data_IF_266874065244
#
_entry.id   IF_266874065244
#
_cell.length_a   1.000
_cell.length_b   1.000
_cell.length_c   1.000
_cell.angle_alpha   90.00
_cell.angle_beta   90.00
_cell.angle_gamma   90.00
#
_symmetry.space_group_name_H-M   'P 1'
#
loop_
_entity.id
_entity.type
_entity.pdbx_description
1 polymer ?
#
# COMPACT_ATOMS: atom_id res chain seq x y z
N UNK A 1 -34.71 8.96 4.44
CA UNK A 1 -34.77 7.91 4.63
C UNK A 1 -33.71 7.17 4.77
N UNK A 2 -33.21 6.89 6.18
CA UNK A 2 -31.65 5.58 5.93
C UNK A 2 -31.66 5.01 5.52
N UNK A 3 -30.67 3.82 6.09
CA UNK A 3 -31.00 2.43 5.54
C UNK A 3 -29.49 2.06 5.69
N UNK A 4 -29.52 0.60 6.69
CA UNK A 4 -28.01 0.07 7.41
C UNK A 4 -28.17 -1.02 6.34
N UNK A 5 -26.73 -1.63 6.56
CA UNK A 5 -26.28 -2.98 6.47
C UNK A 5 -25.39 -3.11 7.45
N UNK A 6 -25.76 -4.21 8.43
CA UNK A 6 -24.64 -5.04 9.45
C UNK A 6 -23.73 -5.87 8.88
N UNK A 7 -22.71 -5.92 9.63
CA UNK A 7 -21.22 -6.77 8.92
C UNK A 7 -20.99 -6.80 7.98
N UNK A 8 -20.45 -5.47 7.54
CA UNK A 8 -19.48 -4.75 6.48
C UNK A 8 -17.85 -4.35 7.45
N UNK A 9 -16.72 -4.86 6.47
CA UNK A 9 -15.66 -4.74 6.69
C UNK A 9 -15.22 -3.28 6.19
N UNK A 10 -14.58 -2.14 6.57
CA UNK A 10 -13.73 -0.94 5.82
C UNK A 10 -12.55 -0.95 5.69
N UNK A 11 -12.08 -0.99 4.60
CA UNK A 11 -11.16 -0.90 4.18
C UNK A 11 -10.30 -2.22 4.06
N UNK A 12 -9.33 -2.20 4.51
CA UNK A 12 -8.21 -3.36 4.52
C UNK A 12 -8.53 -3.81 6.30
N UNK A 13 -9.39 -3.59 6.80
CA UNK A 13 -9.59 -4.10 8.01
C UNK A 13 -10.20 -5.46 8.40
N UNK A 14 -9.61 -5.97 9.56
CA UNK A 14 -10.33 -6.83 10.06
C UNK A 14 -12.14 -7.22 11.00
N UNK A 15 -12.10 -5.76 11.40
CA UNK A 15 -13.41 -5.67 12.48
C UNK A 15 -14.70 -5.31 11.15
N UNK A 16 -15.72 -5.83 11.73
CA UNK A 16 -16.96 -5.58 11.34
C UNK A 16 -17.70 -4.45 11.88
N UNK A 17 -18.30 -4.10 10.83
CA UNK A 17 -18.74 -2.79 11.47
C UNK A 17 -20.15 -2.33 10.92
N UNK A 18 -21.17 -1.23 10.84
CA UNK A 18 -22.52 -1.20 9.81
C UNK A 18 -22.31 -0.02 9.43
N UNK A 19 -22.48 -0.20 7.72
CA UNK A 19 -22.63 1.29 7.33
C UNK A 19 -24.33 1.48 7.09
N UNK A 20 -24.34 2.78 7.01
CA UNK A 20 -25.46 3.33 6.64
C UNK A 20 -25.66 4.35 5.56
N UNK A 21 -26.29 4.40 4.80
CA UNK A 21 -26.53 5.50 3.61
C UNK A 21 -27.86 6.39 3.82
N UNK A 22 -27.50 7.67 3.77
CA UNK A 22 -28.51 8.39 4.42
C UNK A 22 -28.66 9.76 2.99
N UNK A 23 -29.53 10.77 2.98
CA UNK A 23 -29.50 11.74 1.99
C UNK A 23 -28.11 12.72 2.32
N UNK A 24 -27.18 12.53 2.96
CA UNK A 24 -26.57 13.64 3.45
C UNK A 24 -24.73 12.75 3.07
N UNK A 25 -24.64 11.59 3.23
CA UNK A 25 -23.95 10.56 3.01
C UNK A 25 -23.80 9.38 3.36
N UNK A 26 -22.44 8.41 3.57
CA UNK A 26 -22.06 7.24 3.98
C UNK A 26 -21.82 7.51 5.19
N UNK A 27 -21.67 6.62 6.25
CA UNK A 27 -21.23 6.31 7.16
C UNK A 27 -20.87 5.06 7.68
N UNK A 28 -19.58 4.48 8.04
CA UNK A 28 -19.52 3.54 8.99
C UNK A 28 -19.10 3.30 9.78
N UNK A 29 -19.21 2.56 11.43
CA UNK A 29 -18.44 2.48 12.26
C UNK A 29 -18.25 0.51 12.84
N UNK A 30 -17.67 0.75 13.52
CA UNK A 30 -16.87 -0.44 14.10
C UNK A 30 -17.93 -0.71 14.98
N UNK A 31 -18.07 -2.38 15.08
CA UNK A 31 -19.61 -3.06 16.18
C UNK A 31 -18.56 -3.00 17.39
N UNK A 32 -17.28 -3.05 17.99
CA UNK A 32 -16.33 -3.33 18.73
C UNK A 32 -15.05 -2.17 18.31
N UNK A 33 -15.16 -1.16 18.76
CA UNK A 33 -14.23 -0.63 18.67
C UNK A 33 -15.07 1.27 18.15
N UNK A 34 -13.70 2.21 18.24
CA UNK A 34 -14.43 3.62 17.85
C UNK A 34 -14.20 4.03 16.80
N UNK A 35 -13.93 3.10 15.75
CA UNK A 35 -13.17 3.34 14.63
C UNK A 35 -14.47 3.74 13.76
N UNK A 36 -14.33 4.51 13.07
CA UNK A 36 -15.47 4.86 12.69
C UNK A 36 -15.54 6.28 10.64
N UNK A 37 -15.75 5.85 9.88
CA UNK A 37 -15.71 6.74 8.77
C UNK A 37 -17.07 7.61 8.16
N UNK A 38 -17.02 8.60 7.66
CA UNK A 38 -18.01 9.45 7.58
C UNK A 38 -17.62 10.03 6.08
N UNK A 39 -18.07 9.72 5.05
CA UNK A 39 -18.37 10.00 3.49
C UNK A 39 -19.26 10.84 2.94
N UNK A 40 -19.38 12.00 2.79
CA UNK A 40 -19.99 13.10 2.62
C UNK A 40 -20.40 12.98 1.04
N UNK A 41 -22.02 13.16 0.64
CA UNK A 41 -22.68 12.61 -0.62
C UNK A 41 -21.87 13.49 -1.57
N UNK A 42 -21.48 15.03 -1.66
CA UNK A 42 -20.43 15.42 -2.26
C UNK A 42 -18.97 15.62 -2.70
N UNK A 43 -18.88 14.28 -1.86
CA UNK A 43 -17.64 14.25 -2.39
C UNK A 43 -17.46 12.80 -2.85
N UNK A 44 -18.36 11.93 -3.42
CA UNK A 44 -18.85 11.01 -4.07
C UNK A 44 -18.55 11.27 -5.10
N UNK A 45 -18.21 10.78 -6.20
CA UNK A 45 -17.74 10.85 -7.86
C UNK A 45 -17.97 9.78 -8.18
N UNK A 46 -17.63 7.97 -8.24
CA UNK A 46 -17.95 7.00 -8.60
C UNK A 46 -18.19 5.94 -7.55
N UNK A 47 -19.14 5.43 -8.01
CA UNK A 47 -19.30 3.95 -7.45
C UNK A 47 -19.70 2.65 -7.94
N UNK A 48 -18.40 1.93 -7.43
CA UNK A 48 -18.53 0.75 -8.08
C UNK A 48 -18.49 -0.75 -7.11
N UNK A 49 -19.07 -1.59 -7.72
CA UNK A 49 -19.70 -3.13 -6.87
C UNK A 49 -18.83 -4.17 -7.85
N UNK A 50 -18.04 -5.01 -7.26
CA UNK A 50 -17.23 -6.21 -7.49
C UNK A 50 -17.32 -7.34 -6.61
N UNK A 51 -17.07 -8.46 -6.79
CA UNK A 51 -17.16 -9.30 -6.29
C UNK A 51 -15.46 -9.52 -5.89
N UNK A 52 -15.16 -9.98 -4.18
CA UNK A 52 -13.73 -9.90 -3.92
C UNK A 52 -14.24 -11.09 -2.89
N UNK A 53 -13.30 -11.58 -2.23
CA UNK A 53 -12.84 -12.52 -1.04
C UNK A 53 -14.35 -12.95 -0.29
N UNK A 54 -14.24 -11.74 0.21
CA UNK A 54 -15.35 -11.53 1.82
C UNK A 54 -17.17 -11.01 0.49
N UNK A 55 -17.91 -12.01 0.00
CA UNK A 55 -19.01 -11.28 -0.83
C UNK A 55 -18.69 -10.44 -1.85
N UNK A 56 -19.72 -9.16 -1.64
CA UNK A 56 -19.43 -8.42 -2.75
C UNK A 56 -18.73 -7.10 -1.94
N UNK A 57 -18.07 -5.95 -2.73
CA UNK A 57 -17.39 -5.04 -2.30
C UNK A 57 -18.31 -3.73 -3.31
N UNK A 58 -18.74 -2.83 -2.31
CA UNK A 58 -18.25 -1.41 -2.41
C UNK A 58 -17.47 -0.52 -2.45
N UNK A 59 -17.23 0.15 -3.49
CA UNK A 59 -16.14 0.69 -3.96
C UNK A 59 -16.84 2.50 -4.02
N UNK A 60 -16.26 3.49 -3.26
CA UNK A 60 -16.20 4.51 -3.71
C UNK A 60 -15.66 4.86 -3.96
N UNK A 61 -14.81 5.79 -5.47
CA UNK A 61 -13.99 6.68 -5.42
C UNK A 61 -14.71 8.36 -4.94
N UNK A 62 -13.64 8.47 -4.76
CA UNK A 62 -14.20 10.39 -3.89
C UNK A 62 -13.36 11.17 -5.11
N UNK A 63 -13.97 12.57 -4.79
CA UNK A 63 -13.80 13.24 -5.92
C UNK A 63 -12.21 13.87 -5.53
N UNK A 64 -11.36 14.18 -4.55
CA UNK A 64 -10.57 14.56 -3.72
C UNK A 64 -9.72 13.39 -4.20
N UNK A 65 -8.32 13.56 -4.70
CA UNK A 65 -7.39 12.96 -5.15
C UNK A 65 -7.60 11.33 -5.77
N UNK A 66 -8.75 10.92 -6.63
CA UNK A 66 -9.68 9.81 -6.70
C UNK A 66 -9.14 8.79 -5.41
N UNK A 67 -9.34 9.30 -4.37
CA UNK A 67 -9.30 8.57 -2.83
C UNK A 67 -9.98 7.15 -3.11
N UNK A 68 -9.87 6.27 -2.91
CA UNK A 68 -11.03 5.13 -2.90
C UNK A 68 -11.18 4.78 -1.60
N UNK A 69 -12.30 4.58 -1.09
CA UNK A 69 -13.14 3.73 0.22
C UNK A 69 -13.79 2.48 -0.09
N UNK A 70 -13.51 1.30 0.45
CA UNK A 70 -14.31 0.36 0.17
C UNK A 70 -14.89 0.19 1.33
N UNK A 71 -15.96 -0.97 0.67
CA UNK A 71 -16.52 -1.64 2.18
C UNK A 71 -17.15 -3.22 1.42
N UNK A 72 -16.79 -4.06 2.27
CA UNK A 72 -16.46 -5.55 2.28
C UNK A 72 -17.63 -6.39 3.04
N UNK A 73 -17.96 -7.47 2.26
CA UNK A 73 -19.17 -8.46 2.90
C UNK A 73 -20.74 -8.27 2.80
N UNK A 74 -20.80 -7.52 1.60
CA UNK A 74 -22.44 -6.93 0.84
C UNK A 74 -22.87 -8.64 0.36
N UNK A 75 -24.07 -8.84 0.46
CA UNK A 75 -24.69 -10.31 -0.16
C UNK A 75 -25.02 -10.09 -1.74
N UNK A 76 -24.99 -10.82 -2.46
CA UNK A 76 -25.65 -11.13 -3.90
C UNK A 76 -26.61 -10.12 -3.91
N UNK A 77 -27.78 -10.42 -3.05
CA UNK A 77 -28.87 -10.08 -3.26
C UNK A 77 -28.70 -8.50 -2.65
N UNK A 78 -28.28 -7.74 -1.91
CA UNK A 78 -27.71 -6.01 -1.80
C UNK A 78 -28.01 -5.18 -2.66
N UNK A 79 -27.28 -6.07 -4.48
CA UNK A 79 -27.20 -4.95 -5.19
C UNK A 79 -28.12 -3.91 -5.39
N UNK A 80 -28.92 -4.55 -5.66
CA UNK A 80 -30.22 -3.98 -6.37
C UNK A 80 -31.11 -2.82 -5.59
N UNK A 81 -30.63 -3.20 -3.83
CA UNK A 81 -31.05 -2.07 -2.89
C UNK A 81 -29.92 -1.02 -2.87
N UNK A 82 -28.64 -1.26 -3.24
CA UNK A 82 -27.37 -0.93 -2.57
C UNK A 82 -27.57 0.87 -4.53
N UNK A 83 -27.80 -0.50 -5.14
CA UNK A 83 -28.22 0.52 -6.35
C UNK A 83 -29.25 1.74 -6.14
N UNK A 84 -30.36 1.14 -5.84
CA UNK A 84 -31.59 2.64 -5.73
C UNK A 84 -30.90 3.24 -5.09
N UNK A 85 -30.15 2.84 -3.92
CA UNK A 85 -29.62 4.18 -2.89
C UNK A 85 -28.42 5.32 -3.51
N UNK A 86 -27.51 4.58 -3.89
CA UNK A 86 -26.82 5.42 -4.65
C UNK A 86 -27.14 5.98 -5.42
N UNK A 87 -28.24 5.48 -6.35
CA UNK A 87 -29.19 6.51 -7.20
C UNK A 87 -29.37 7.62 -6.79
N UNK A 88 -30.64 7.40 -5.75
CA UNK A 88 -31.70 8.12 -5.25
C UNK A 88 -30.74 9.11 -4.21
N UNK A 89 -29.82 8.94 -3.67
CA UNK A 89 -29.32 10.17 -2.84
C UNK A 89 -28.13 10.56 -3.36
N UNK A 90 -27.17 10.03 -3.92
CA UNK A 90 -25.87 10.25 -4.40
C UNK A 90 -26.04 10.93 -6.04
N UNK A 91 -26.63 10.32 -6.49
CA UNK A 91 -26.77 10.73 -8.23
C UNK A 91 -26.12 10.14 -8.93
N UNK A 92 -25.57 9.13 -8.47
CA UNK A 92 -24.35 8.50 -9.11
C UNK A 92 -25.20 6.98 -9.78
N UNK A 93 -24.35 6.17 -10.91
CA UNK A 93 -24.61 4.98 -10.87
C UNK A 93 -23.96 3.78 -10.56
N UNK A 94 -24.43 2.92 -9.92
CA UNK A 94 -23.53 1.31 -9.33
C UNK A 94 -22.86 0.96 -10.74
N UNK A 95 -21.39 1.25 -10.72
CA UNK A 95 -21.03 0.16 -11.77
C UNK A 95 -20.74 -1.15 -11.36
N UNK A 96 -21.39 -2.30 -12.13
CA UNK A 96 -20.25 -3.37 -12.00
C UNK A 96 -19.12 -3.60 -12.78
N UNK A 97 -17.93 -4.20 -12.10
CA UNK A 97 -16.76 -4.28 -12.66
C UNK A 97 -16.54 -5.18 -11.93
N UNK A 98 -16.02 -6.32 -13.45
CA UNK A 98 -15.80 -7.85 -13.96
C UNK A 98 -14.22 -7.74 -13.45
N UNK A 99 -14.23 -8.92 -12.56
CA UNK A 99 -12.67 -9.08 -12.04
C UNK A 99 -11.94 -10.34 -13.37
N UNK A 100 -10.72 -9.97 -13.54
CA UNK A 100 -10.73 -11.33 -14.13
C UNK A 100 -10.26 -12.46 -13.03
N UNK A 101 -10.66 -13.71 -13.32
CA UNK A 101 -10.51 -15.08 -12.49
C UNK A 101 -9.85 -16.00 -13.38
N UNK A 102 -8.97 -16.15 -14.71
CA UNK A 102 -8.52 -16.55 -15.33
C UNK A 102 -7.20 -17.30 -14.95
N UNK A 103 -6.64 -16.67 -13.73
CA UNK A 103 -5.25 -17.20 -12.78
C UNK A 103 -3.89 -17.00 -14.04
N UNK A 104 -3.81 -16.28 -14.93
CA UNK A 104 -2.75 -16.24 -15.70
C UNK A 104 -2.00 -15.13 -15.05
N UNK A 105 -0.84 -15.27 -15.03
CA UNK A 105 0.29 -14.82 -14.20
C UNK A 105 1.18 -13.43 -15.18
N UNK A 106 0.48 -13.71 -17.01
CA UNK A 106 1.02 -12.70 -17.50
C UNK A 106 -0.31 -11.76 -18.16
N UNK A 107 0.04 -10.36 -18.24
CA UNK A 107 -0.63 -9.34 -19.00
C UNK A 107 -0.02 -7.73 -18.52
N UNK A 108 -1.00 -6.65 -18.48
CA UNK A 108 0.06 -5.49 -17.86
C UNK A 108 -0.33 -4.83 -16.49
N UNK A 109 0.70 -3.87 -16.56
CA UNK A 109 0.40 -3.11 -15.26
C UNK A 109 -0.31 -1.63 -15.62
N UNK A 110 -0.66 -0.85 -14.85
CA UNK A 110 -1.25 0.47 -15.45
C UNK A 110 -1.69 1.17 -13.26
N UNK A 111 -1.67 2.23 -13.96
CA UNK A 111 -1.29 3.22 -12.60
C UNK A 111 -3.10 3.88 -12.49
N UNK A 112 -3.89 3.27 -11.48
CA UNK A 112 -5.18 3.72 -11.79
C UNK A 112 -5.69 4.83 -10.51
N UNK A 113 -5.19 6.04 -10.64
CA UNK A 113 -5.22 6.68 -9.12
C UNK A 113 -4.33 6.24 -8.32
N UNK A 114 -4.50 6.22 -7.14
CA UNK A 114 -3.13 5.76 -6.33
C UNK A 114 -3.32 4.38 -6.39
N UNK A 115 -3.46 3.13 -6.94
CA UNK A 115 -3.59 1.74 -7.52
C UNK A 115 -2.47 1.44 -8.22
N UNK A 116 -1.70 0.60 -7.86
CA UNK A 116 -0.94 -0.32 -9.33
C UNK A 116 -2.23 -1.48 -9.44
N UNK A 117 -2.72 -1.26 -10.66
CA UNK A 117 -3.59 -2.68 -11.31
C UNK A 117 -2.93 -3.91 -12.33
N UNK A 118 -2.92 -4.89 -12.19
CA UNK A 118 -2.61 -5.95 -12.75
C UNK A 118 -3.96 -6.63 -13.69
N UNK A 119 -3.60 -6.28 -15.14
CA UNK A 119 -4.43 -6.61 -15.76
C UNK A 119 -4.36 -7.28 -17.21
N UNK A 120 -4.99 -8.56 -16.90
CA UNK A 120 -5.44 -9.65 -17.91
C UNK A 120 -6.22 -10.08 -18.83
N UNK A 121 -6.24 -9.49 -20.07
CA UNK A 121 -7.71 -9.37 -21.18
C UNK A 121 -7.84 -8.50 -20.74
N UNK A 122 -7.77 -7.38 -20.65
CA UNK A 122 -8.35 -5.68 -20.50
C UNK A 122 -9.21 -5.79 -19.22
N UNK A 123 -9.23 -7.32 -18.30
CA UNK A 123 -9.99 -7.27 -17.30
C UNK A 123 -8.86 -7.33 -16.10
N UNK A 124 -9.29 -6.23 -14.44
CA UNK A 124 -8.37 -6.34 -13.77
C UNK A 124 -8.88 -7.66 -12.64
N UNK A 125 -7.18 -8.08 -12.70
CA UNK A 125 -7.00 -9.47 -12.07
C UNK A 125 -7.11 -8.77 -10.50
N UNK A 126 -5.92 -8.09 -10.31
CA UNK A 126 -5.84 -7.36 -8.90
C UNK A 126 -5.45 -6.10 -8.96
N UNK A 127 -5.22 -5.44 -7.32
CA UNK A 127 -4.68 -4.06 -7.52
C UNK A 127 -4.10 -3.99 -5.90
N UNK A 128 -2.98 -3.16 -6.25
CA UNK A 128 -2.43 -2.58 -5.27
C UNK A 128 -2.06 -1.59 -4.42
N UNK A 129 -2.70 -0.62 -3.70
CA UNK A 129 -2.39 0.61 -3.32
C UNK A 129 -1.06 0.72 -3.00
N UNK A 130 -0.81 2.00 -3.83
CA UNK A 130 0.91 2.48 -3.58
C UNK A 130 1.35 2.61 -2.58
N UNK A 131 0.30 3.70 -1.63
CA UNK A 131 0.83 3.73 -0.23
C UNK A 131 1.43 2.72 0.67
N UNK A 132 0.82 1.43 0.29
CA UNK A 132 1.46 0.31 1.06
C UNK A 132 2.18 -0.24 0.66
N UNK A 133 2.73 0.36 -0.42
CA UNK A 133 4.09 -0.10 -0.74
C UNK A 133 5.44 0.76 -0.14
N UNK A 134 6.04 0.06 0.59
CA UNK A 134 7.17 0.29 1.49
C UNK A 134 8.37 1.30 0.81
N UNK A 135 8.86 -0.43 0.00
CA UNK A 135 10.12 -0.07 -0.58
C UNK A 135 9.47 -0.55 -1.99
N UNK A 136 10.42 0.04 -3.57
CA UNK A 136 10.83 -0.70 -4.65
C UNK A 136 12.15 -0.85 -4.96
N UNK A 137 12.33 -2.20 -5.35
CA UNK A 137 13.37 -1.98 -6.04
C UNK A 137 13.93 -3.14 -7.50
N UNK A 138 14.90 -2.73 -8.47
CA UNK A 138 14.76 -3.55 -9.38
C UNK A 138 15.88 -4.55 -9.33
N UNK A 139 15.96 -6.10 -9.64
CA UNK A 139 16.67 -6.76 -10.01
C UNK A 139 17.09 -6.93 -11.46
N UNK A 140 18.48 -7.20 -11.49
CA UNK A 140 18.52 -7.63 -12.67
C UNK A 140 18.57 -6.27 -13.59
N UNK A 141 17.72 -6.38 -14.52
CA UNK A 141 17.19 -4.94 -15.43
C UNK A 141 15.83 -5.54 -15.90
N UNK A 142 15.38 -6.63 -15.60
CA UNK A 142 13.71 -6.87 -15.96
C UNK A 142 13.15 -7.27 -15.02
N UNK A 143 13.12 -7.05 -14.08
CA UNK A 143 12.42 -7.76 -12.68
C UNK A 143 12.50 -6.07 -11.33
N UNK A 144 11.30 -6.01 -10.92
CA UNK A 144 11.06 -5.03 -10.09
C UNK A 144 10.12 -5.40 -8.99
N UNK A 145 10.76 -5.24 -8.11
CA UNK A 145 10.09 -6.25 -6.63
C UNK A 145 9.66 -4.91 -6.08
N UNK A 146 8.34 -5.02 -5.65
CA UNK A 146 7.74 -3.99 -4.37
C UNK A 146 7.49 -4.75 -2.93
N UNK A 147 8.24 -4.20 -2.17
CA UNK A 147 7.95 -4.72 -0.60
C UNK A 147 6.89 -3.80 -0.01
N UNK A 148 6.43 -4.20 1.11
CA UNK A 148 5.11 -4.09 2.01
C UNK A 148 5.25 -4.10 3.55
N UNK A 149 4.73 -3.16 3.99
CA UNK A 149 5.19 -2.94 5.10
C UNK A 149 4.10 -3.87 5.89
N UNK A 150 4.74 -4.52 6.63
CA UNK A 150 4.18 -5.78 7.50
C UNK A 150 3.65 -5.25 9.39
N UNK A 151 4.12 -4.23 9.27
CA UNK A 151 4.01 -3.61 10.85
C UNK A 151 3.01 -2.34 11.06
N UNK A 152 1.73 -2.89 10.44
CA UNK A 152 0.49 -2.22 10.31
C UNK A 152 -0.11 -2.16 12.02
N UNK A 153 -0.51 -1.18 13.15
CA UNK A 153 -1.36 -1.96 14.39
C UNK A 153 -2.21 -2.72 14.03
N UNK A 154 -3.03 -2.65 13.24
CA UNK A 154 -4.23 -3.69 12.77
C UNK A 154 -3.91 -4.93 12.09
N UNK A 155 -2.92 -4.91 12.06
CA UNK A 155 -2.48 -6.71 11.70
C UNK A 155 -1.52 -7.31 13.08
N UNK A 156 -1.99 -7.03 13.91
CA UNK A 156 -1.62 -7.64 15.03
C UNK A 156 -2.96 -8.61 15.92
N UNK A 157 -2.64 -9.82 15.64
CA UNK A 157 -3.84 -10.48 16.02
C UNK A 157 -3.43 -10.84 17.41
N UNK A 158 -4.21 -10.62 18.48
CA UNK A 158 -3.79 -10.36 20.23
C UNK A 158 -3.88 -12.09 20.40
N UNK A 159 -3.71 -12.75 19.50
CA UNK A 159 -3.18 -14.31 19.62
C UNK A 159 -2.42 -15.00 18.70
N UNK A 160 -1.72 -16.19 19.13
CA UNK A 160 -0.86 -17.07 18.67
C UNK A 160 -1.50 -17.91 17.47
N UNK A 161 -2.58 -18.03 17.50
CA UNK A 161 -3.67 -19.07 16.96
C UNK A 161 -4.62 -18.16 15.81
N UNK A 162 -4.12 -18.37 14.64
CA UNK A 162 -4.90 -17.81 13.57
C UNK A 162 -4.51 -16.71 12.84
N UNK A 163 -3.26 -16.51 12.68
CA UNK A 163 -2.69 -15.22 12.19
C UNK A 163 -2.85 -15.34 10.77
N UNK A 164 -3.57 -14.59 10.21
CA UNK A 164 -3.68 -14.68 8.69
C UNK A 164 -2.14 -14.51 7.88
N UNK A 165 -2.29 -14.98 6.30
CA UNK A 165 -1.14 -14.90 5.79
C UNK A 165 -0.88 -12.98 4.80
N UNK A 166 -0.39 -12.34 5.45
CA UNK A 166 0.27 -11.53 4.92
C UNK A 166 1.39 -11.20 3.52
N UNK A 167 1.16 -10.32 2.85
CA UNK A 167 1.68 -9.92 1.73
C UNK A 167 3.18 -9.15 1.94
N UNK A 168 4.18 -10.20 1.63
CA UNK A 168 5.30 -9.19 1.98
C UNK A 168 5.91 -8.50 0.84
N UNK A 169 5.99 -9.24 -0.27
CA UNK A 169 6.85 -8.61 -1.63
C UNK A 169 5.96 -9.34 -2.44
N UNK A 170 5.89 -8.46 -3.88
CA UNK A 170 5.36 -8.71 -5.37
C UNK A 170 6.58 -8.71 -6.24
N UNK A 171 6.93 -9.32 -6.78
CA UNK A 171 8.24 -9.47 -8.16
C UNK A 171 7.22 -9.54 -9.53
N UNK A 172 7.55 -8.53 -10.05
CA UNK A 172 7.13 -8.55 -11.38
C UNK A 172 8.28 -8.64 -12.70
N UNK A 173 8.18 -9.75 -13.37
CA UNK A 173 9.06 -9.10 -14.84
C UNK A 173 8.45 -8.21 -15.72
N UNK A 174 9.51 -7.33 -16.12
CA UNK A 174 8.40 -6.21 -16.68
C UNK A 174 10.41 -6.74 -17.92
N UNK A 175 9.76 -6.94 -19.70
CA UNK A 175 10.62 -7.46 -20.46
C UNK A 175 10.73 -5.84 -20.86
N UNK A 176 12.09 -5.48 -21.68
CA UNK A 176 12.00 -4.82 -23.08
C UNK A 176 12.64 -3.42 -22.52
N UNK A 177 12.91 -2.39 -23.70
CA UNK A 177 13.73 -1.13 -23.35
C UNK A 177 11.77 0.27 -23.34
N UNK A 178 12.40 0.72 -22.85
CA UNK A 178 11.53 2.16 -22.76
C UNK A 178 11.78 3.01 -24.05
N UNK A 179 11.05 3.83 -25.13
CA UNK A 179 11.40 4.50 -25.81
C UNK A 179 11.24 5.88 -25.00
N UNK A 180 12.31 6.45 -24.60
CA UNK A 180 12.55 8.15 -23.60
C UNK A 180 12.86 8.54 -24.47
N UNK A 181 12.46 10.21 -25.01
CA UNK A 181 12.53 11.39 -25.59
C UNK A 181 13.89 11.27 -25.52
N UNK A 182 14.73 10.99 -25.01
CA UNK A 182 15.99 11.80 -24.78
C UNK A 182 17.12 10.60 -25.22
N UNK A 183 16.85 10.09 -26.31
CA UNK A 183 18.17 9.05 -26.44
C UNK A 183 18.80 8.21 -26.10
N UNK A 184 18.64 7.78 -23.97
CA UNK A 184 19.14 6.29 -23.41
C UNK A 184 18.09 5.75 -23.45
N UNK A 185 18.53 4.86 -23.56
CA UNK A 185 17.88 3.05 -23.55
C UNK A 185 17.49 3.00 -22.56
N UNK A 186 16.42 3.32 -22.12
CA UNK A 186 16.02 3.32 -20.44
C UNK A 186 15.14 1.94 -20.50
N UNK A 187 15.45 0.57 -19.47
CA UNK A 187 14.70 -0.56 -19.69
C UNK A 187 13.55 0.25 -18.82
N UNK A 188 12.48 -0.79 -19.96
CA UNK A 188 11.02 -0.72 -19.23
C UNK A 188 10.83 -1.75 -17.40
N UNK A 189 11.86 -1.76 -16.72
CA UNK A 189 11.93 -2.20 -15.59
C UNK A 189 12.39 -0.78 -14.67
N UNK A 190 13.44 0.03 -15.23
CA UNK A 190 13.57 1.00 -14.69
C UNK A 190 12.27 2.19 -14.55
N UNK A 191 11.88 2.56 -15.86
CA UNK A 191 10.77 3.18 -15.93
C UNK A 191 9.66 3.14 -14.96
N UNK A 192 9.00 1.57 -15.05
CA UNK A 192 7.94 1.15 -14.02
C UNK A 192 8.59 1.10 -12.43
N UNK A 193 10.12 1.17 -12.20
CA UNK A 193 10.12 1.36 -10.72
C UNK A 193 9.78 2.71 -10.62
N UNK A 194 10.80 3.59 -11.56
CA UNK A 194 9.73 5.07 -11.11
C UNK A 194 8.82 6.24 -10.90
N UNK A 195 7.93 5.06 -12.01
CA UNK A 195 6.54 5.15 -11.88
C UNK A 195 6.24 5.04 -10.43
N UNK A 196 6.29 4.27 -9.83
CA UNK A 196 6.08 3.13 -8.83
C UNK A 196 6.94 4.63 -7.82
N UNK A 197 7.90 4.75 -7.80
CA UNK A 197 8.60 5.28 -6.45
C UNK A 197 7.88 6.44 -6.74
N UNK A 198 7.36 7.87 -8.10
CA UNK A 198 6.70 8.99 -8.05
C UNK A 198 5.56 8.81 -7.65
N UNK A 199 4.46 7.81 -7.58
CA UNK A 199 3.20 7.33 -7.14
C UNK A 199 3.53 6.94 -5.72
N UNK A 200 3.54 5.97 -5.30
CA UNK A 200 4.04 5.56 -3.63
C UNK A 200 4.49 6.31 -3.02
N UNK A 201 5.19 7.80 -3.37
CA UNK A 201 5.58 8.84 -2.06
C UNK A 201 7.01 8.35 -1.49
N UNK A 202 7.60 7.04 -2.34
CA UNK A 202 8.88 6.42 -1.34
C UNK A 202 10.14 7.48 -1.49
N UNK A 203 10.26 8.09 -0.77
CA UNK A 203 11.53 8.43 -0.40
C UNK A 203 11.30 9.70 -0.32
N UNK A 204 10.22 10.47 -0.74
CA UNK A 204 9.81 12.08 0.21
C UNK A 204 9.31 11.87 1.78
N UNK A 205 10.68 12.65 2.12
CA UNK A 205 10.48 12.78 3.71
C UNK A 205 10.39 13.93 3.38
N UNK A 206 8.98 14.10 4.41
CA UNK A 206 8.52 15.28 4.81
C UNK A 206 8.91 15.59 6.55
N UNK A 207 9.84 16.53 6.40
CA UNK A 207 10.42 16.88 8.00
C UNK A 207 11.32 17.62 7.69
N UNK A 208 12.45 18.34 8.63
CA UNK A 208 13.57 19.03 8.41
C UNK A 208 14.31 17.95 8.98
N UNK A 209 15.23 17.95 7.89
CA UNK A 209 16.70 17.02 8.61
C UNK A 209 17.28 17.73 9.80
N UNK A 210 17.66 17.20 10.67
CA UNK A 210 18.70 17.23 11.83
C UNK A 210 19.84 17.47 11.38
N UNK A 211 20.11 16.14 11.07
CA UNK A 211 21.85 15.72 10.85
C UNK A 211 22.04 14.70 9.57
N UNK A 212 23.17 15.49 8.61
CA UNK A 212 23.72 14.38 7.64
C UNK A 212 24.90 14.35 8.14
N UNK A 213 24.93 12.46 7.48
CA UNK A 213 26.65 11.99 7.29
C UNK A 213 26.85 11.39 5.84
N UNK A 214 27.94 11.89 5.35
CA UNK A 214 28.42 11.88 3.97
C UNK A 214 29.24 10.58 4.01
N UNK A 215 28.86 9.30 2.37
CA UNK A 215 29.90 8.87 2.09
C UNK A 215 30.33 7.82 3.07
N UNK A 216 28.95 7.54 4.24
CA UNK A 216 29.54 6.78 5.34
C UNK A 216 29.43 5.20 5.09
N UNK A 217 30.82 4.47 5.89
CA UNK A 217 30.71 3.03 5.03
C UNK A 217 30.37 2.22 5.80
N UNK A 218 28.99 1.64 5.36
CA UNK A 218 28.58 0.77 6.05
C UNK A 218 28.76 -1.07 5.87
N UNK A 219 28.92 -2.00 6.61
CA UNK A 219 29.26 -2.94 6.32
C UNK A 219 27.91 -4.02 6.11
N UNK A 220 27.61 -4.11 6.60
CA UNK A 220 25.58 -4.69 6.49
C UNK A 220 24.66 -3.45 6.14
N UNK A 221 23.68 -3.99 5.06
CA UNK A 221 24.05 -4.25 3.65
C UNK A 221 25.64 -3.19 3.44
N UNK A 222 26.60 -4.33 2.87
CA UNK A 222 27.92 -3.64 2.38
C UNK A 222 27.68 -2.39 1.30
N UNK A 223 28.28 -1.00 1.94
CA UNK A 223 28.44 -0.11 0.89
C UNK A 223 28.44 1.31 1.40
N UNK A 224 28.75 2.42 0.81
CA UNK A 224 28.53 3.68 1.43
C UNK A 224 27.45 4.40 1.07
N UNK A 225 26.85 4.91 2.14
CA UNK A 225 25.14 5.84 2.17
C UNK A 225 25.47 7.07 2.97
N UNK A 226 24.91 8.00 2.48
CA UNK A 226 24.57 8.76 3.11
C UNK A 226 23.72 8.62 4.43
N UNK A 227 23.54 8.92 5.55
CA UNK A 227 22.87 9.22 6.62
C UNK A 227 21.70 10.46 6.80
N UNK A 228 20.80 10.86 6.47
CA UNK A 228 20.03 11.90 6.76
C UNK A 228 18.80 11.41 8.26
N UNK A 229 19.18 12.10 9.34
CA UNK A 229 18.58 11.96 10.55
C UNK A 229 17.28 12.65 10.73
N UNK A 230 16.37 12.44 10.72
CA UNK A 230 15.08 13.47 11.11
C UNK A 230 14.62 12.87 12.26
N UNK A 231 13.55 13.53 13.28
CA UNK A 231 12.73 13.63 14.47
C UNK A 231 12.54 12.19 14.73
N UNK A 232 11.71 11.28 14.01
CA UNK A 232 11.47 10.20 14.08
C UNK A 232 11.68 8.85 13.31
N UNK A 233 12.80 8.96 12.75
CA UNK A 233 13.77 7.97 12.02
C UNK A 233 15.03 8.82 11.10
N UNK A 234 15.74 7.51 11.05
CA UNK A 234 16.86 7.54 10.04
C UNK A 234 16.59 7.15 7.95
N UNK A 235 17.50 8.21 7.25
CA UNK A 235 17.63 7.25 6.06
C UNK A 235 18.32 7.01 5.72
N UNK A 236 18.74 6.08 5.16
CA UNK A 236 19.94 5.27 4.78
C UNK A 236 19.87 5.48 3.06
N UNK A 237 20.52 6.06 2.22
CA UNK A 237 20.18 6.41 0.90
C UNK A 237 22.12 5.74 0.73
N UNK A 238 21.67 5.03 -0.56
CA UNK A 238 22.97 4.64 -1.18
C UNK A 238 22.31 4.78 -2.41
N UNK A 239 23.61 4.24 -3.14
CA UNK A 239 23.37 3.92 -4.81
C UNK A 239 22.33 3.56 -5.51
N UNK A 240 22.31 1.65 -4.49
CA UNK A 240 21.34 0.98 -5.43
C UNK A 240 19.90 0.47 -3.82
N UNK A 241 20.05 1.15 -2.97
CA UNK A 241 18.95 1.04 -1.92
C UNK A 241 19.10 2.28 -0.80
N UNK A 242 17.36 2.36 -1.02
CA UNK A 242 17.29 4.08 0.16
C UNK A 242 16.48 3.35 1.07
N UNK A 243 16.53 2.97 2.56
CA UNK A 243 16.51 2.78 3.42
C UNK A 243 15.71 3.60 4.37
N UNK A 244 14.22 3.43 4.39
CA UNK A 244 13.64 4.25 5.81
C UNK A 244 13.82 3.57 7.33
N UNK A 245 14.59 3.87 8.24
CA UNK A 245 14.45 3.29 9.63
C UNK A 245 13.77 4.40 10.94
N UNK A 246 12.82 3.80 11.31
CA UNK A 246 11.88 3.99 12.36
C UNK A 246 12.99 4.06 13.46
N UNK A 247 12.75 5.37 14.43
CA UNK A 247 13.83 4.92 15.68
C UNK A 247 13.46 4.08 16.73
N UNK A 248 11.51 3.69 16.53
CA UNK A 248 11.31 2.73 17.28
C UNK A 248 11.87 0.88 17.01
N UNK A 249 12.33 0.99 15.60
CA UNK A 249 13.06 -0.26 15.49
C UNK A 249 14.01 -0.52 16.18
N UNK A 250 15.26 0.34 16.53
CA UNK A 250 16.59 0.66 17.58
C UNK A 250 16.02 -0.21 18.04
N UNK A 251 16.28 -1.08 18.82
CA UNK A 251 16.77 -1.87 19.93
C UNK A 251 17.65 -1.22 20.70
N UNK A 252 18.68 -1.38 20.33
CA UNK A 252 19.85 -1.54 20.98
C UNK A 252 21.14 -0.90 20.26
N UNK A 253 21.98 0.12 20.66
CA UNK A 253 23.26 -0.01 20.31
C UNK A 253 24.54 0.25 20.44
N UNK A 254 25.15 -0.43 19.89
CA UNK A 254 26.83 -1.05 20.41
C UNK A 254 27.78 -0.60 20.10
N UNK A 255 28.63 0.19 20.75
CA UNK A 255 30.07 0.85 20.60
C UNK A 255 31.18 -0.26 20.75
N UNK A 256 31.92 -0.39 19.99
CA UNK A 256 32.70 -1.17 19.81
C UNK A 256 34.26 -0.92 19.41
N UNK A 257 35.07 -0.73 20.17
CA UNK A 257 36.53 -0.33 19.48
C UNK A 257 37.49 -1.33 19.60
N UNK A 258 37.66 -2.44 18.06
CA UNK A 258 38.32 -3.55 18.29
C UNK A 258 39.73 -2.96 18.05
N UNK A 259 40.22 -1.63 18.24
CA UNK A 259 41.78 -0.92 18.39
C UNK A 259 41.93 0.24 18.55
N UNK A 260 42.52 0.68 18.84
CA UNK A 260 42.49 2.35 18.92
C UNK A 260 42.70 3.14 17.47
N UNK A 261 42.29 2.91 16.29
CA UNK A 261 42.05 3.54 14.96
C UNK A 261 40.50 3.54 14.88
N UNK A 262 39.94 2.30 14.64
CA UNK A 262 38.67 2.13 14.46
C UNK A 262 38.02 1.92 15.51
N UNK A 263 36.55 2.70 15.58
CA UNK A 263 34.86 2.67 16.43
C UNK A 263 33.98 2.33 15.11
N UNK A 264 33.56 0.65 15.77
CA UNK A 264 31.88 0.50 15.29
C UNK A 264 31.03 0.52 15.62
N UNK A 265 29.86 1.24 14.83
CA UNK A 265 28.75 1.32 15.30
C UNK A 265 27.88 0.47 15.05
N UNK A 266 27.29 -0.89 15.99
CA UNK A 266 26.20 -1.73 15.35
C UNK A 266 24.91 -1.28 16.14
N UNK A 267 23.59 -1.06 15.30
CA UNK A 267 22.66 -0.94 15.26
C UNK A 267 21.78 -2.35 15.03
N UNK A 268 21.41 -2.37 16.66
CA UNK A 268 20.66 -3.82 16.89
C UNK A 268 18.87 -3.28 15.98
N UNK A 269 18.28 -3.81 15.32
CA UNK A 269 17.17 -3.98 14.96
C UNK A 269 16.42 -4.43 15.63
N UNK A 270 14.93 -4.45 15.72
CA UNK A 270 13.94 -5.67 16.13
C UNK A 270 13.21 -5.99 14.68
N UNK A 271 13.91 -7.16 14.32
CA UNK A 271 13.56 -8.22 13.48
C UNK A 271 13.42 -9.58 14.12
N UNK A 272 12.09 -9.84 14.06
CA UNK A 272 11.39 -11.19 14.34
C UNK A 272 12.02 -11.82 13.47
N UNK A 273 13.63 -12.40 13.69
CA UNK A 273 14.17 -13.56 12.69
C UNK A 273 13.78 -14.66 13.01
N UNK A 274 12.50 -14.60 12.49
CA UNK A 274 11.90 -16.57 12.87
C UNK A 274 13.33 -17.32 11.73
N UNK A 275 13.96 -17.85 11.97
CA UNK A 275 14.74 -18.82 11.76
C UNK A 275 14.15 -19.80 11.80
N UNK A 276 13.71 -20.87 11.11
CA UNK A 276 13.36 -22.34 11.20
C UNK A 276 15.35 -23.30 11.18
#
# INVERSE_FOLDING_TARGET
MTTQFDSIYHGTGVELGKIRFAPAGIAWKALEGEDSIMIQAGDIKYCQWLRVSRNFQLRLILKENRRRETFDGFLREDHDKVSQLVTQHYKTQLETKEISVKGWNWGSTDVQGSDLAFIISNRTAFEVPLRAVANSNIAGRTEVSLEFNMNTPASQPKSKKGRPDELSEIRFYVPGTHEGDDDEEVSAAQAFHDLIKDKADIGQVIGDVLVSFSEVNIQTPRGRYDIDMFPTFLRLRGKTYDYKILYSSITRLFLLSPDDLHVEMVVSFFVLCFSA
#
